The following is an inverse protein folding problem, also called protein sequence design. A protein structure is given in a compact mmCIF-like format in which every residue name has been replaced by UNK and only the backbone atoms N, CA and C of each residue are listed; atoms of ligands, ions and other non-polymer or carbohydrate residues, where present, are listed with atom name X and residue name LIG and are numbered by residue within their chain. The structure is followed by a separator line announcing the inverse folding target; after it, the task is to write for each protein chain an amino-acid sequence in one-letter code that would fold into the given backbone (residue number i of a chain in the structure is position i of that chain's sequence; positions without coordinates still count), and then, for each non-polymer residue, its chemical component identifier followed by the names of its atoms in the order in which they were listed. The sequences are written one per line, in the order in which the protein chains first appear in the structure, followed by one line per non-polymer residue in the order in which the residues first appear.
data_IF_706825719040
#
_entry.id   IF_706825719040
#
_cell.length_a   1.000
_cell.length_b   1.000
_cell.length_c   1.000
_cell.angle_alpha   90.00
_cell.angle_beta   90.00
_cell.angle_gamma   90.00
#
_symmetry.space_group_name_H-M   'P 1'
#
loop_
_entity.id
_entity.type
_entity.pdbx_description
1 polymer ?
#
# COMPACT_ATOMS: atom_id res chain seq x y z
N UNK A 1 -13.94 5.91 -22.05
CA UNK A 1 -14.20 5.13 -20.44
C UNK A 1 -15.37 5.55 -20.01
N UNK A 2 -16.07 5.66 -18.92
CA UNK A 2 -16.93 6.05 -18.41
C UNK A 2 -16.03 6.92 -17.41
N UNK A 3 -16.11 8.22 -17.60
CA UNK A 3 -15.09 9.45 -17.17
C UNK A 3 -15.49 9.15 -15.23
N UNK A 4 -16.63 9.38 -15.37
CA UNK A 4 -17.09 9.22 -13.73
C UNK A 4 -16.30 7.82 -12.91
N UNK A 5 -16.59 6.60 -13.73
CA UNK A 5 -15.74 5.63 -13.42
C UNK A 5 -14.44 5.40 -13.00
N UNK A 6 -13.82 6.63 -14.23
CA UNK A 6 -12.36 6.86 -14.06
C UNK A 6 -11.84 7.63 -12.81
N UNK A 7 -12.22 8.54 -12.56
CA UNK A 7 -12.16 9.31 -11.72
C UNK A 7 -12.21 8.31 -9.98
N UNK A 8 -12.88 7.70 -9.89
CA UNK A 8 -13.65 7.06 -8.81
C UNK A 8 -12.38 6.05 -8.44
N UNK A 9 -11.86 5.60 -9.66
CA UNK A 9 -10.88 4.64 -9.52
C UNK A 9 -9.59 5.28 -9.13
N UNK A 10 -9.18 6.76 -9.88
CA UNK A 10 -7.87 7.15 -9.74
C UNK A 10 -7.98 7.15 -7.72
N UNK A 11 -9.03 8.14 -7.48
CA UNK A 11 -9.14 8.35 -5.96
C UNK A 11 -9.32 6.91 -4.94
N UNK A 12 -9.80 6.22 -5.60
CA UNK A 12 -9.79 4.93 -4.85
C UNK A 12 -8.09 4.49 -5.05
N UNK A 13 -7.55 4.27 -5.89
CA UNK A 13 -6.02 4.05 -6.17
C UNK A 13 -4.59 4.71 -5.39
N UNK A 14 -5.23 6.18 -5.05
CA UNK A 14 -4.65 7.45 -4.18
C UNK A 14 -5.42 6.98 -3.06
N UNK A 15 -6.27 6.76 -2.38
CA UNK A 15 -6.35 6.59 -0.89
C UNK A 15 -5.40 5.36 -0.96
N UNK A 16 -5.73 4.33 -1.68
CA UNK A 16 -4.91 2.59 -1.27
C UNK A 16 -3.29 2.75 -0.62
N UNK A 17 -2.82 3.74 -1.98
CA UNK A 17 -1.46 3.94 -1.87
C UNK A 17 -0.94 4.46 -0.26
N UNK A 18 -1.83 5.54 0.18
CA UNK A 18 -1.54 6.79 1.00
C UNK A 18 -1.72 5.57 2.58
N UNK A 19 -2.40 4.97 2.23
CA UNK A 19 -2.89 3.85 3.61
C UNK A 19 -1.83 2.78 3.12
N UNK A 20 -0.99 2.54 2.54
CA UNK A 20 0.07 1.50 2.03
C UNK A 20 1.37 1.99 2.65
N UNK A 21 1.48 3.23 2.35
CA UNK A 21 2.89 3.77 2.61
C UNK A 21 2.64 4.36 4.52
N UNK A 22 1.36 4.61 4.47
CA UNK A 22 1.44 4.73 6.01
C UNK A 22 1.55 3.51 6.66
N UNK A 23 0.96 2.24 6.45
CA UNK A 23 1.40 1.13 7.08
C UNK A 23 2.67 0.78 7.02
N UNK A 24 3.47 0.80 6.04
CA UNK A 24 5.15 0.71 5.70
C UNK A 24 5.62 1.68 6.89
N UNK A 25 5.22 2.49 7.40
CA UNK A 25 5.85 3.57 7.96
C UNK A 25 5.68 3.17 9.27
N UNK A 26 4.58 2.60 9.54
CA UNK A 26 4.14 1.99 11.13
C UNK A 26 5.41 0.49 11.19
N UNK A 27 4.83 -0.32 10.31
CA UNK A 27 5.96 -2.08 10.79
C UNK A 27 6.72 -1.44 10.64
N UNK A 28 7.70 -0.50 9.83
CA UNK A 28 9.33 -0.46 9.98
C UNK A 28 9.58 0.01 11.23
N UNK A 29 8.96 0.93 12.14
CA UNK A 29 8.68 1.89 13.25
C UNK A 29 9.06 0.11 14.01
N UNK A 30 8.13 -0.48 14.02
CA UNK A 30 7.33 -1.60 15.51
C UNK A 30 8.95 -2.51 14.95
N UNK A 31 9.05 -2.68 13.78
CA UNK A 31 10.73 -3.92 13.65
C UNK A 31 11.45 -2.99 14.30
N UNK A 32 11.90 -1.69 14.42
CA UNK A 32 12.79 -0.55 14.52
C UNK A 32 12.88 -1.02 15.83
N UNK A 33 11.58 -0.87 16.85
CA UNK A 33 11.74 -0.74 18.30
C UNK A 33 11.70 -2.37 18.68
N UNK A 34 11.66 -3.22 18.12
CA UNK A 34 12.12 -4.81 18.65
C UNK A 34 10.84 -5.35 18.88
N UNK A 35 9.49 -5.27 18.11
CA UNK A 35 8.34 -5.48 18.03
C UNK A 35 7.47 -4.55 18.28
N UNK A 36 5.76 -4.81 18.15
CA UNK A 36 4.65 -3.98 18.88
C UNK A 36 4.07 -5.04 20.08
N UNK A 37 4.76 -5.88 20.44
CA UNK A 37 4.60 -6.59 21.49
C UNK A 37 3.06 -7.58 21.54
N UNK A 38 2.99 -7.80 20.49
CA UNK A 38 1.80 -8.42 20.01
C UNK A 38 2.14 -9.38 18.86
N UNK A 39 3.17 -9.62 17.53
CA UNK A 39 3.32 -10.17 17.03
C UNK A 39 5.11 -10.69 16.79
N UNK A 40 5.65 -11.72 16.58
CA UNK A 40 7.04 -11.72 16.44
C UNK A 40 7.73 -10.97 15.25
N UNK A 41 8.71 -10.33 15.82
CA UNK A 41 9.19 -9.43 14.37
C UNK A 41 9.15 -10.51 13.24
N UNK A 42 9.56 -11.80 13.00
CA UNK A 42 9.48 -12.49 11.41
C UNK A 42 8.03 -12.55 10.98
N UNK A 43 7.25 -12.39 11.60
CA UNK A 43 5.78 -12.16 11.03
C UNK A 43 5.37 -10.08 10.71
N UNK A 44 5.85 -9.54 11.91
CA UNK A 44 5.89 -7.79 11.18
C UNK A 44 6.67 -7.86 9.88
N UNK A 45 7.92 -8.35 9.66
CA UNK A 45 8.66 -8.57 8.77
C UNK A 45 7.87 -8.80 7.53
N UNK A 46 7.18 -10.35 7.43
CA UNK A 46 6.34 -10.99 6.53
C UNK A 46 5.18 -9.82 6.00
N UNK A 47 4.83 -8.85 7.07
CA UNK A 47 3.85 -7.83 6.50
C UNK A 47 4.53 -7.04 6.20
N UNK A 48 5.36 -6.61 6.20
CA UNK A 48 6.43 -5.43 5.62
C UNK A 48 6.09 -5.39 4.36
N UNK A 49 6.78 -6.88 3.76
CA UNK A 49 7.59 -7.21 2.93
C UNK A 49 6.02 -7.24 1.60
N UNK A 50 5.12 -8.08 2.48
CA UNK A 50 3.64 -8.29 1.66
C UNK A 50 2.98 -6.33 1.35
N UNK A 51 3.06 -6.04 2.45
CA UNK A 51 2.91 -4.66 2.53
C UNK A 51 3.32 -4.24 1.05
N UNK A 52 4.66 -3.81 0.79
CA UNK A 52 5.33 -3.33 0.05
C UNK A 52 5.37 -4.20 -1.53
N UNK A 53 4.78 -4.92 -1.13
CA UNK A 53 4.86 -6.01 -2.71
C UNK A 53 3.03 -5.21 -3.65
N UNK A 54 2.70 -5.39 -2.42
CA UNK A 54 1.13 -4.42 -2.95
C UNK A 54 1.11 -3.11 -3.07
N UNK A 55 2.12 -2.36 -2.62
CA UNK A 55 2.09 -0.78 -2.67
C UNK A 55 2.59 -0.84 -4.27
N UNK A 56 3.95 -1.73 -4.61
CA UNK A 56 4.06 -1.93 -5.94
C UNK A 56 3.18 -2.34 -6.63
N UNK A 57 2.18 -3.19 -6.50
CA UNK A 57 1.16 -3.82 -7.54
C UNK A 57 -0.09 -2.01 -7.72
N UNK A 58 -0.19 -1.59 -6.77
CA UNK A 58 -0.99 -0.67 -6.84
C UNK A 58 -0.13 0.52 -7.50
N UNK A 59 0.62 1.02 -7.19
CA UNK A 59 1.45 1.73 -7.97
C UNK A 59 1.14 1.76 -9.65
N UNK A 60 1.60 0.25 -9.85
CA UNK A 60 1.19 -0.12 -11.28
C UNK A 60 -0.41 -0.22 -11.50
N UNK A 61 -1.33 -0.32 -11.13
CA UNK A 61 -2.51 0.02 -11.44
C UNK A 61 -3.14 1.34 -11.46
N UNK A 62 -2.36 1.95 -10.56
CA UNK A 62 -2.54 3.85 -10.54
C UNK A 62 -1.99 3.56 -12.61
N UNK A 63 -0.73 4.01 -12.71
CA UNK A 63 -0.46 4.08 -14.28
C UNK A 63 -1.30 3.41 -15.21
N UNK A 64 -1.76 2.14 -15.12
CA UNK A 64 -2.74 1.89 -16.21
C UNK A 64 -4.27 2.70 -16.19
N UNK A 65 -4.79 3.21 -14.90
CA UNK A 65 -5.80 3.46 -14.74
C UNK A 65 -5.63 4.99 -15.80
N UNK A 66 -4.19 5.77 -15.62
CA UNK A 66 -4.01 7.09 -15.57
C UNK A 66 -3.47 7.26 -17.64
N UNK A 67 -3.28 6.31 -17.82
CA UNK A 67 -2.62 5.47 -19.17
C UNK A 67 -4.01 4.89 -19.85
N UNK A 68 -4.92 4.71 -19.46
CA UNK A 68 -6.41 4.46 -19.76
C UNK A 68 -6.99 5.39 -20.57
N UNK A 69 -6.84 5.55 -21.73
CA UNK A 69 -8.13 7.31 -22.49
C UNK A 69 -9.42 6.67 -22.55
#
# INVERSE_FOLDING_TARGET
MDLEIKERASNKAFSKILTLERDIRGLSNDIKKGGDGRLSLDLLQACLDSTKAELKTWKYITKLIEANE
#
